data_IF_975672853213
#
_entry.id   IF_975672853213
#
_cell.length_a   1.000
_cell.length_b   1.000
_cell.length_c   1.000
_cell.angle_alpha   90.00
_cell.angle_beta   90.00
_cell.angle_gamma   90.00
#
_symmetry.space_group_name_H-M   'P 1'
#
loop_
_entity.id
_entity.type
_entity.pdbx_description
1 polymer ?
#
# COMPACT_ATOMS: atom_id res chain seq x y z
N UNK A 1 -9.90 19.97 -16.58
CA UNK A 1 -8.82 20.02 -15.77
C UNK A 1 -8.15 21.61 -15.88
N UNK A 2 -7.45 22.43 -15.16
CA UNK A 2 -6.34 23.86 -15.32
C UNK A 2 -5.09 22.62 -15.22
N UNK A 3 -4.58 23.07 -16.15
CA UNK A 3 -3.07 23.00 -16.15
C UNK A 3 -2.18 22.93 -14.56
N UNK A 4 -2.64 23.21 -13.82
CA UNK A 4 -2.22 23.02 -12.37
C UNK A 4 -2.56 21.77 -11.92
N UNK A 5 -3.66 21.48 -12.03
CA UNK A 5 -4.11 20.08 -11.66
C UNK A 5 -3.52 18.84 -12.35
N UNK A 6 -3.12 18.92 -13.27
CA UNK A 6 -2.62 18.29 -14.29
C UNK A 6 -1.10 17.84 -13.57
N UNK A 7 -0.55 19.01 -13.57
CA UNK A 7 0.98 18.93 -12.75
C UNK A 7 1.35 18.47 -11.36
N UNK A 8 -0.03 18.32 -10.58
CA UNK A 8 0.00 17.91 -9.08
C UNK A 8 -0.51 16.28 -9.40
N UNK A 9 -1.07 15.93 -10.36
CA UNK A 9 -1.31 14.66 -10.75
C UNK A 9 0.14 13.68 -10.83
N UNK A 10 0.94 14.44 -12.08
CA UNK A 10 2.04 13.99 -12.47
C UNK A 10 3.20 14.09 -11.07
N UNK A 11 3.52 15.10 -10.17
CA UNK A 11 4.17 14.94 -9.34
C UNK A 11 3.85 13.84 -8.25
N UNK A 12 2.47 13.65 -8.07
CA UNK A 12 1.86 12.13 -7.14
C UNK A 12 2.56 11.23 -7.57
N UNK A 13 2.03 10.83 -9.06
CA UNK A 13 2.14 9.40 -9.51
C UNK A 13 4.13 9.23 -9.30
N UNK A 14 4.86 10.57 -9.58
CA UNK A 14 6.37 10.53 -9.51
C UNK A 14 6.73 10.30 -8.12
N UNK A 15 5.93 10.62 -7.03
CA UNK A 15 6.54 10.12 -5.29
C UNK A 15 5.53 8.66 -5.18
N UNK A 16 4.60 8.34 -5.93
CA UNK A 16 4.29 6.84 -6.05
C UNK A 16 5.19 5.73 -6.50
N UNK A 17 5.72 6.38 -7.40
CA UNK A 17 6.73 5.56 -8.89
C UNK A 17 7.98 5.04 -7.58
N UNK A 18 8.60 6.59 -8.05
CA UNK A 18 10.29 6.59 -7.26
C UNK A 18 10.21 6.50 -5.77
N UNK A 19 9.22 7.00 -4.80
CA UNK A 19 9.86 6.92 -3.50
C UNK A 19 8.51 6.08 -2.63
N UNK A 20 7.31 5.59 -2.95
CA UNK A 20 6.40 4.99 -2.03
C UNK A 20 6.77 3.53 -2.29
N UNK A 21 6.74 3.12 -3.68
CA UNK A 21 6.75 1.95 -4.18
C UNK A 21 8.11 0.90 -4.07
N UNK A 22 9.22 1.33 -4.10
CA UNK A 22 10.86 1.11 -3.32
C UNK A 22 10.80 0.69 -2.24
N UNK A 23 9.74 1.78 -1.17
CA UNK A 23 9.38 2.03 -0.03
C UNK A 23 8.99 0.39 0.64
N UNK A 24 7.80 0.47 0.51
CA UNK A 24 7.11 -0.73 0.38
C UNK A 24 7.84 -2.42 -0.14
N UNK A 25 8.01 -2.24 -1.44
CA UNK A 25 9.19 -3.18 -1.76
C UNK A 25 9.72 -3.85 -1.11
N UNK A 26 11.03 -2.75 -0.67
CA UNK A 26 11.77 -3.53 0.28
C UNK A 26 11.33 -3.72 1.73
N UNK A 27 10.29 -3.19 2.46
CA UNK A 27 9.64 -3.27 3.72
C UNK A 27 9.09 -4.97 3.70
N UNK A 28 8.19 -4.97 2.67
CA UNK A 28 7.17 -6.89 2.56
C UNK A 28 8.20 -7.58 1.76
N UNK A 29 9.27 -7.33 1.39
CA UNK A 29 10.20 -8.01 0.33
C UNK A 29 9.48 -8.44 -0.82
N UNK A 30 8.23 -8.06 -1.27
CA UNK A 30 7.02 -8.17 -2.02
C UNK A 30 7.16 -7.12 -3.64
N UNK A 31 7.39 -7.56 -4.86
CA UNK A 31 7.30 -6.46 -5.96
C UNK A 31 5.67 -6.29 -6.36
N UNK A 32 5.85 -4.79 -6.57
CA UNK A 32 4.79 -4.18 -7.25
C UNK A 32 4.77 -4.45 -8.32
N UNK A 33 5.79 -4.53 -9.49
CA UNK A 33 5.76 -4.98 -10.48
C UNK A 33 4.56 -5.56 -11.24
N UNK A 34 3.62 -5.43 -12.37
CA UNK A 34 2.90 -5.59 -12.60
C UNK A 34 1.03 -4.97 -11.94
N UNK A 35 1.22 -4.28 -10.87
CA UNK A 35 0.22 -3.79 -10.30
C UNK A 35 -0.12 -2.96 -10.87
N UNK A 36 -1.77 -2.65 -10.70
CA UNK A 36 -2.38 -1.58 -12.02
C UNK A 36 -3.23 -0.65 -10.43
N UNK A 37 -2.67 -0.04 -9.96
CA UNK A 37 -3.34 0.73 -9.21
C UNK A 37 -4.46 1.82 -9.50
N UNK A 38 -4.34 2.63 -10.77
CA UNK A 38 -4.86 3.53 -11.29
C UNK A 38 -4.95 3.06 -12.88
N UNK A 39 -6.11 3.54 -13.74
CA UNK A 39 -5.47 3.55 -14.82
C UNK A 39 -4.83 4.79 -15.60
N UNK A 40 -3.45 4.85 -16.16
CA UNK A 40 -2.39 5.09 -16.91
C UNK A 40 -3.48 6.34 -17.99
N UNK A 41 -4.17 5.56 -18.58
CA UNK A 41 -4.99 6.44 -19.72
C UNK A 41 -5.97 7.53 -19.88
N UNK A 42 -6.42 7.28 -17.88
CA UNK A 42 -7.87 7.93 -18.04
C UNK A 42 -7.36 8.86 -16.68
N UNK A 43 -5.92 8.98 -16.35
CA UNK A 43 -5.70 9.76 -14.92
C UNK A 43 -6.24 10.91 -14.94
N UNK A 44 -6.17 11.64 -16.04
CA UNK A 44 -6.93 13.05 -16.21
C UNK A 44 -8.28 13.24 -15.94
N UNK A 45 -9.26 11.81 -15.61
CA UNK A 45 -10.21 11.84 -15.41
C UNK A 45 -10.72 11.64 -14.27
N UNK A 46 -9.87 10.66 -13.59
CA UNK A 46 -9.79 10.39 -12.35
C UNK A 46 -8.40 10.52 -11.03
N UNK A 47 -8.28 11.71 -11.26
CA UNK A 47 -6.92 12.01 -9.98
C UNK A 47 -6.84 11.53 -8.96
N UNK A 48 -7.96 11.64 -8.00
CA UNK A 48 -8.29 10.68 -6.57
C UNK A 48 -7.81 9.43 -6.53
N UNK A 49 -7.46 8.68 -8.04
CA UNK A 49 -7.45 7.16 -7.81
C UNK A 49 -5.67 7.48 -7.44
N UNK A 50 -5.15 8.14 -7.79
CA UNK A 50 -3.47 8.28 -7.64
C UNK A 50 -3.22 8.59 -5.99
N UNK A 51 -4.40 9.64 -5.73
CA UNK A 51 -4.51 9.73 -3.45
C UNK A 51 -4.66 8.96 -3.27
N UNK A 52 -5.24 8.21 -4.03
CA UNK A 52 -6.16 6.94 -3.25
C UNK A 52 -4.99 5.72 -2.84
N UNK A 53 -4.52 5.44 -4.38
CA UNK A 53 -3.13 4.18 -4.36
C UNK A 53 -1.81 5.18 -3.22
N UNK A 54 -1.96 6.03 -3.25
CA UNK A 54 -0.51 6.58 -1.95
C UNK A 54 -0.83 6.58 -0.82
N UNK A 55 -2.59 7.01 -0.55
CA UNK A 55 -2.77 6.60 1.12
C UNK A 55 -3.14 5.32 1.38
N UNK A 56 -2.90 4.35 0.26
CA UNK A 56 -3.41 2.68 0.67
C UNK A 56 -1.96 2.00 0.91
N UNK A 57 -1.27 2.81 -0.17
CA UNK A 57 0.27 2.10 0.12
C UNK A 57 1.34 2.43 1.68
N UNK A 58 1.00 3.72 2.02
CA UNK A 58 1.32 4.37 3.19
C UNK A 58 0.87 4.51 4.20
N UNK A 59 -0.52 3.85 4.27
CA UNK A 59 -1.30 3.16 5.49
C UNK A 59 -0.57 1.51 5.56
N UNK A 60 -0.35 1.16 4.69
CA UNK A 60 -0.05 -0.42 4.31
C UNK A 60 1.93 -0.61 5.24
N UNK A 61 2.46 0.29 4.41
CA UNK A 61 3.79 0.80 5.31
C UNK A 61 3.84 1.07 6.53
N UNK A 62 2.97 2.15 6.90
CA UNK A 62 2.31 2.85 8.53
C UNK A 62 2.32 1.17 9.44
N UNK A 63 0.66 0.72 8.90
CA UNK A 63 0.92 -0.45 9.92
C UNK A 63 1.20 -1.76 9.56
N UNK A 64 2.40 -1.92 8.63
CA UNK A 64 3.39 -2.97 8.80
C UNK A 64 2.17 -4.34 8.26
N UNK A 65 1.27 -3.72 7.31
CA UNK A 65 0.27 -4.59 6.70
C UNK A 65 0.63 -5.06 5.21
N UNK A 66 0.94 -6.01 4.43
CA UNK A 66 1.26 -5.88 3.53
C UNK A 66 -0.71 -6.18 2.29
N UNK A 67 -0.49 -5.54 1.43
CA UNK A 67 -2.04 -5.09 0.74
C UNK A 67 -2.23 -6.20 0.38
N UNK A 68 -1.79 -7.53 -0.07
CA UNK A 68 -1.60 -8.66 -0.72
C UNK A 68 -2.08 -10.04 0.02
N UNK A 69 -1.31 -9.67 1.33
CA UNK A 69 -2.19 -10.76 2.58
C UNK A 69 -3.49 -10.56 2.75
N UNK A 70 -4.20 -11.38 2.24
CA UNK A 70 -5.33 -11.43 3.26
C UNK A 70 -5.16 -11.51 4.59
N UNK A 71 -6.04 -10.91 5.55
CA UNK A 71 -6.11 -11.08 7.16
C UNK A 71 -5.92 -12.67 7.31
N UNK A 72 -4.75 -12.85 7.85
CA UNK A 72 -5.01 -14.19 8.47
C UNK A 72 -5.73 -13.21 10.07
N UNK A 73 -6.58 -12.87 10.31
CA UNK A 73 -7.23 -12.90 11.50
C UNK A 73 -6.28 -14.42 12.46
N UNK A 74 -5.09 -13.85 12.83
CA UNK A 74 -4.51 -14.07 14.05
C UNK A 74 -5.47 -13.92 15.05
N UNK A 75 -6.74 -14.58 15.33
CA UNK A 75 -7.12 -14.65 16.80
C UNK A 75 -6.04 -14.23 17.63
N UNK A 76 -6.39 -13.47 18.82
CA UNK A 76 -5.23 -13.48 19.52
C UNK A 76 -5.22 -14.43 20.95
N UNK A 77 -6.72 -15.05 20.65
CA UNK A 77 -6.54 -15.94 22.01
C UNK A 77 -5.61 -17.64 21.37
N UNK A 78 -5.01 -17.98 20.80
CA UNK A 78 -4.20 -19.13 20.43
C UNK A 78 -2.94 -19.13 21.27
N UNK A 79 -2.79 -17.97 22.36
CA UNK A 79 -1.68 -17.53 22.94
C UNK A 79 -1.98 -18.68 24.23
N UNK A 80 -1.91 -20.01 23.91
CA UNK A 80 -1.56 -20.95 25.00
C UNK A 80 -0.16 -20.52 26.22
N UNK A 81 -1.20 -20.02 27.47
CA UNK A 81 -0.34 -19.91 28.63
C UNK A 81 0.64 -20.50 28.82
N UNK A 82 1.85 -20.55 28.98
CA UNK A 82 3.30 -21.70 28.87
C UNK A 82 3.49 -22.37 30.74
N UNK A 83 2.51 -22.03 31.18
CA UNK A 83 2.23 -22.55 32.68
C UNK A 83 1.47 -23.42 33.15
N UNK A 84 0.94 -24.20 31.99
CA UNK A 84 0.56 -25.84 32.09
C UNK A 84 1.57 -27.05 31.83
N UNK A 85 2.52 -26.76 31.67
CA UNK A 85 3.38 -28.20 32.20
C UNK A 85 3.31 -28.56 33.61
N UNK A 86 2.51 -29.50 33.89
CA UNK A 86 2.30 -30.28 35.06
C UNK A 86 3.35 -31.16 34.99
N UNK A 87 4.36 -31.22 36.03
CA UNK A 87 5.18 -32.41 35.85
C UNK A 87 4.49 -33.56 36.79
#
# INVERSE_FOLDING_TARGET
MKKEDIDRVWERMSYFTNVLKPKYEKRFNHSLEGVCFWDPLHIEQYPEEVEAAITELETAIKENKDIFEEEEEIDEKLRVPKNMIIY
#
